data_IF_162373606992
#
_entry.id   IF_162373606992
#
_cell.length_a   1.000
_cell.length_b   1.000
_cell.length_c   1.000
_cell.angle_alpha   90.00
_cell.angle_beta   90.00
_cell.angle_gamma   90.00
#
_symmetry.space_group_name_H-M   'P 1'
#
loop_
_entity.id
_entity.type
_entity.pdbx_description
1 polymer ?
#
# COMPACT_ATOMS: atom_id res chain seq x y z
N UNK A 1 -6.40 15.35 2.72
CA UNK A 1 -6.61 17.09 2.94
C UNK A 1 -7.61 17.13 4.06
N UNK A 2 -8.83 16.39 4.03
CA UNK A 2 -9.60 16.44 5.00
C UNK A 2 -8.33 16.03 6.78
N UNK A 3 -7.75 15.28 7.24
CA UNK A 3 -6.99 14.64 8.30
C UNK A 3 -6.18 15.97 8.79
N UNK A 4 -5.72 17.01 7.68
CA UNK A 4 -4.77 17.76 8.09
C UNK A 4 -5.38 18.91 8.92
N UNK A 5 -6.92 19.46 8.33
CA UNK A 5 -7.75 20.03 8.92
C UNK A 5 -8.19 20.02 10.42
N UNK A 6 -8.17 18.49 10.56
CA UNK A 6 -8.16 18.00 12.01
C UNK A 6 -7.73 18.34 12.97
N UNK A 7 -6.26 18.19 12.89
CA UNK A 7 -4.99 18.11 13.71
C UNK A 7 -4.37 19.42 13.86
N UNK A 8 -5.20 20.41 13.43
CA UNK A 8 -4.48 21.63 13.26
C UNK A 8 -3.75 21.93 14.85
N UNK A 9 -4.13 22.06 15.81
CA UNK A 9 -3.24 22.17 17.27
C UNK A 9 -2.26 21.17 17.46
N UNK A 10 -2.11 20.05 16.69
CA UNK A 10 -1.09 18.98 16.86
C UNK A 10 0.09 19.48 16.04
N UNK A 11 -0.45 19.37 14.83
CA UNK A 11 0.48 20.29 13.35
C UNK A 11 1.16 21.05 13.32
N UNK A 12 0.09 22.52 14.25
CA UNK A 12 1.24 23.50 15.12
C UNK A 12 1.93 23.72 16.15
N UNK A 13 2.01 22.66 17.25
CA UNK A 13 2.52 22.23 18.19
C UNK A 13 4.51 21.47 17.23
N UNK A 14 3.77 20.52 16.36
CA UNK A 14 4.99 19.64 15.95
C UNK A 14 5.85 20.85 14.76
N UNK A 15 5.50 21.82 14.38
CA UNK A 15 5.80 23.07 13.31
C UNK A 15 6.38 23.87 14.39
N UNK A 16 6.65 24.67 15.21
CA UNK A 16 6.50 24.83 16.69
C UNK A 16 7.98 24.68 17.06
N UNK A 17 7.99 23.26 17.33
CA UNK A 17 9.17 22.25 18.19
C UNK A 17 10.52 22.01 17.16
N UNK A 18 9.83 21.53 15.60
CA UNK A 18 10.62 20.82 14.38
C UNK A 18 10.66 21.42 13.66
N UNK A 19 10.82 23.03 13.36
CA UNK A 19 10.58 24.02 12.01
C UNK A 19 11.70 23.99 11.41
N UNK A 20 12.85 23.50 11.68
CA UNK A 20 14.12 23.29 10.17
C UNK A 20 13.96 21.88 9.82
N UNK A 21 14.17 20.69 10.76
CA UNK A 21 13.79 19.38 10.21
C UNK A 21 12.49 19.43 9.63
N UNK A 22 11.45 20.01 9.60
CA UNK A 22 9.81 20.08 8.79
C UNK A 22 10.28 20.69 7.28
N UNK A 23 11.03 21.61 7.42
CA UNK A 23 11.36 22.42 6.18
C UNK A 23 12.07 21.34 5.39
N UNK A 24 13.16 21.21 5.49
CA UNK A 24 13.80 20.50 5.26
C UNK A 24 13.30 19.09 4.01
N UNK A 25 12.19 17.96 5.18
CA UNK A 25 11.13 17.27 4.76
C UNK A 25 10.51 18.10 3.86
N UNK A 26 9.72 18.73 3.53
CA UNK A 26 9.23 18.92 2.71
C UNK A 26 9.84 19.87 1.54
N UNK A 27 10.60 20.28 1.64
CA UNK A 27 11.82 20.65 0.60
C UNK A 27 12.57 19.75 -0.14
N UNK A 28 12.93 18.52 0.23
CA UNK A 28 13.11 17.50 0.20
C UNK A 28 12.07 16.57 -0.33
N UNK A 29 11.13 16.75 -0.29
CA UNK A 29 9.79 15.76 -0.71
C UNK A 29 9.37 16.61 -1.98
N UNK A 30 9.55 17.90 -1.95
CA UNK A 30 9.25 18.73 -3.38
C UNK A 30 9.98 18.42 -4.50
N UNK A 31 11.42 18.78 -4.03
CA UNK A 31 12.48 18.29 -5.03
C UNK A 31 12.39 17.02 -5.57
N UNK A 32 12.30 15.66 -4.59
CA UNK A 32 12.05 14.58 -5.51
C UNK A 32 10.51 14.38 -6.28
N UNK A 33 9.99 15.03 -5.88
CA UNK A 33 7.86 14.91 -6.54
C UNK A 33 8.34 15.96 -7.83
N UNK A 34 9.12 16.90 -7.92
CA UNK A 34 9.34 17.73 -9.21
C UNK A 34 8.95 16.84 -10.86
N UNK A 35 10.00 15.78 -10.59
CA UNK A 35 9.73 15.15 -12.14
C UNK A 35 8.64 14.28 -12.68
N UNK A 36 8.30 14.34 -11.21
CA UNK A 36 6.94 13.62 -11.55
C UNK A 36 5.73 14.14 -11.53
N UNK A 37 5.87 15.54 -10.83
CA UNK A 37 4.65 16.65 -11.28
C UNK A 37 4.50 17.30 -12.91
N UNK A 38 5.77 17.25 -13.25
CA UNK A 38 6.20 17.44 -14.72
C UNK A 38 5.84 16.76 -15.28
N UNK A 39 6.01 15.18 -15.24
CA UNK A 39 5.31 14.72 -16.35
C UNK A 39 3.75 14.17 -16.09
N UNK A 40 3.30 14.52 -15.10
CA UNK A 40 1.50 14.41 -14.61
C UNK A 40 1.35 15.85 -15.22
N UNK A 41 1.38 16.83 -14.99
CA UNK A 41 1.20 17.82 -15.83
C UNK A 41 0.96 17.90 -17.46
N UNK A 42 1.96 17.20 -17.76
CA UNK A 42 2.09 16.91 -19.67
C UNK A 42 0.85 15.82 -20.12
N UNK A 43 0.19 15.14 -19.19
CA UNK A 43 -1.10 14.24 -19.85
C UNK A 43 -1.75 13.88 -18.72
N UNK A 44 -3.00 14.31 -19.20
CA UNK A 44 -4.02 14.34 -17.79
C UNK A 44 -4.28 12.68 -17.77
N UNK A 45 -3.89 11.66 -18.90
CA UNK A 45 -4.46 10.56 -18.90
C UNK A 45 -3.14 9.78 -17.61
N UNK A 46 -1.90 10.14 -17.84
CA UNK A 46 -0.81 9.91 -16.43
C UNK A 46 -1.32 10.34 -15.38
N UNK A 47 -1.83 11.42 -15.12
CA UNK A 47 -2.35 12.23 -13.96
C UNK A 47 -3.58 10.84 -13.09
N UNK A 48 -4.60 10.54 -13.90
CA UNK A 48 -5.29 9.51 -13.52
C UNK A 48 -4.56 8.04 -13.00
N UNK A 49 -3.43 7.46 -14.07
CA UNK A 49 -3.18 6.49 -13.70
C UNK A 49 -2.51 6.96 -12.19
N UNK A 50 -1.99 7.49 -12.35
CA UNK A 50 -0.77 7.73 -11.33
C UNK A 50 -1.85 7.60 -9.34
N UNK A 51 -2.79 8.70 -9.83
CA UNK A 51 -3.79 8.42 -8.75
C UNK A 51 -4.83 7.55 -8.46
N UNK A 52 -4.43 6.67 -9.47
CA UNK A 52 -5.18 5.21 -9.72
C UNK A 52 -7.01 5.26 -9.64
N UNK A 53 -7.62 6.50 -10.24
CA UNK A 53 -8.25 7.04 -10.50
C UNK A 53 -8.97 6.42 -11.66
N UNK A 54 -10.05 6.34 -12.02
CA UNK A 54 -10.68 5.15 -13.78
C UNK A 54 -10.20 6.17 -14.44
N UNK A 55 -9.75 6.17 -15.33
CA UNK A 55 -9.75 6.16 -16.74
C UNK A 55 -10.01 6.05 -17.72
N UNK A 56 -11.17 4.94 -17.62
CA UNK A 56 -12.15 3.83 -18.40
C UNK A 56 -12.99 3.37 -17.50
N UNK A 57 -14.41 3.80 -17.69
CA UNK A 57 -15.01 3.00 -16.69
C UNK A 57 -15.66 1.59 -17.55
N UNK A 58 -15.63 0.68 -16.84
CA UNK A 58 -16.27 -0.84 -17.32
C UNK A 58 -17.45 -1.35 -18.51
N UNK A 59 -17.36 -2.08 -19.30
CA UNK A 59 -18.22 -1.74 -20.44
C UNK A 59 -19.75 -2.62 -19.95
N UNK A 60 -19.50 -3.10 -18.83
CA UNK A 60 -20.74 -3.63 -18.18
C UNK A 60 -20.88 -3.11 -16.67
N UNK A 61 -21.51 -2.24 -15.98
CA UNK A 61 -22.11 -2.05 -14.79
C UNK A 61 -22.52 -3.19 -14.21
N UNK A 62 -22.46 -4.51 -14.97
CA UNK A 62 -22.76 -5.67 -14.08
C UNK A 62 -21.47 -6.40 -14.14
N UNK A 63 -20.27 -5.76 -14.39
CA UNK A 63 -18.97 -6.41 -14.10
C UNK A 63 -18.32 -5.97 -12.62
N UNK A 64 -18.68 -4.63 -11.77
CA UNK A 64 -18.94 -4.10 -10.92
C UNK A 64 -18.61 -5.00 -9.53
N UNK A 65 -19.88 -5.86 -9.32
CA UNK A 65 -19.49 -6.89 -8.52
C UNK A 65 -18.81 -7.65 -8.42
N UNK A 66 -18.26 -8.51 -9.96
CA UNK A 66 -17.21 -9.05 -9.94
C UNK A 66 -15.93 -8.32 -9.99
N UNK A 67 -15.94 -7.41 -10.35
CA UNK A 67 -14.42 -6.27 -9.76
C UNK A 67 -13.95 -6.32 -8.35
N UNK A 68 -15.24 -6.21 -7.81
CA UNK A 68 -14.75 -5.85 -5.80
C UNK A 68 -14.36 -7.14 -5.40
N UNK A 69 -14.66 -8.23 -6.18
CA UNK A 69 -14.11 -9.51 -5.90
C UNK A 69 -12.59 -9.82 -6.08
N UNK A 70 -12.25 -9.11 -7.44
CA UNK A 70 -11.28 -9.85 -8.36
C UNK A 70 -10.10 -8.67 -6.88
N UNK A 71 -10.59 -7.73 -6.30
CA UNK A 71 -9.30 -6.92 -5.76
C UNK A 71 -8.41 -7.72 -5.17
N UNK A 72 -9.27 -8.31 -3.74
CA UNK A 72 -8.46 -9.19 -2.33
C UNK A 72 -8.15 -10.56 -3.53
N UNK A 73 -8.63 -11.05 -4.34
CA UNK A 73 -7.53 -12.37 -5.08
C UNK A 73 -6.51 -11.53 -6.00
N UNK A 74 -6.49 -10.54 -6.59
CA UNK A 74 -5.41 -10.09 -7.30
C UNK A 74 -4.52 -9.76 -6.24
N UNK A 75 -4.70 -9.34 -4.87
CA UNK A 75 -3.24 -8.89 -3.85
C UNK A 75 -3.09 -10.11 -3.28
N UNK A 76 -3.67 -11.46 -3.22
CA UNK A 76 -3.43 -12.63 -2.35
C UNK A 76 -3.12 -13.68 -3.45
N UNK A 77 -4.06 -13.69 -4.28
CA UNK A 77 -4.01 -15.57 -5.27
C UNK A 77 -3.32 -15.16 -6.25
N UNK A 78 -3.78 -14.01 -7.21
CA UNK A 78 -3.03 -13.91 -8.34
C UNK A 78 -3.10 -12.43 -8.93
N UNK A 79 -1.88 -11.51 -9.28
CA UNK A 79 -1.53 -10.57 -9.38
C UNK A 79 -2.07 -9.76 -10.97
N UNK A 80 -2.00 -8.72 -11.39
CA UNK A 80 -2.79 -7.89 -12.92
C UNK A 80 -1.61 -9.04 -13.63
N UNK A 81 -2.36 -9.22 -15.00
CA UNK A 81 -1.52 -10.31 -15.91
C UNK A 81 -0.59 -8.91 -17.09
N UNK A 82 -1.17 -7.80 -16.36
CA UNK A 82 0.03 -6.53 -17.29
C UNK A 82 1.08 -6.76 -16.93
N UNK A 83 2.04 -7.14 -18.56
CA UNK A 83 3.47 -6.98 -17.66
C UNK A 83 4.49 -6.01 -17.48
N UNK A 84 3.70 -4.47 -17.98
CA UNK A 84 4.22 -3.13 -17.36
C UNK A 84 3.88 -3.43 -15.71
N UNK A 85 3.18 -3.79 -15.11
CA UNK A 85 2.80 -3.64 -13.87
C UNK A 85 3.34 -4.70 -12.86
N UNK A 86 3.52 -5.61 -13.53
CA UNK A 86 3.39 -7.49 -12.79
C UNK A 86 4.63 -8.30 -13.87
N UNK A 87 5.22 -9.35 -12.79
CA UNK A 87 5.52 -10.24 -13.34
C UNK A 87 4.90 -11.92 -13.41
N UNK A 88 4.20 -11.96 -14.81
CA UNK A 88 3.21 -12.92 -14.69
C UNK A 88 1.70 -12.84 -14.18
N UNK A 89 1.37 -13.53 -13.07
CA UNK A 89 0.59 -13.36 -12.07
C UNK A 89 0.55 -13.47 -10.90
N UNK A 90 2.03 -13.52 -10.47
CA UNK A 90 2.24 -13.17 -9.26
C UNK A 90 1.58 -12.55 -8.32
N UNK A 91 0.79 -13.09 -7.18
CA UNK A 91 -0.01 -11.68 -6.14
C UNK A 91 0.88 -11.00 -5.86
N UNK A 92 0.27 -9.69 -5.44
CA UNK A 92 0.64 -8.57 -4.96
C UNK A 92 1.44 -8.48 -3.64
N UNK A 93 1.10 -8.73 -3.25
CA UNK A 93 1.55 -9.27 -1.74
C UNK A 93 1.96 -10.91 -1.51
N UNK A 94 3.21 -11.21 -0.52
CA UNK A 94 3.73 -12.34 -0.51
C UNK A 94 3.11 -12.83 0.73
N UNK A 95 3.38 -13.78 1.39
CA UNK A 95 2.68 -14.81 1.87
C UNK A 95 2.65 -14.29 3.21
N UNK A 96 3.69 -13.69 3.80
CA UNK A 96 3.90 -12.63 5.38
C UNK A 96 3.08 -11.21 5.23
N UNK A 97 3.40 -11.16 4.31
CA UNK A 97 2.17 -9.34 3.89
C UNK A 97 0.87 -9.83 4.17
N UNK A 98 0.57 -10.44 3.29
CA UNK A 98 -0.97 -11.50 2.84
C UNK A 98 -1.62 -11.29 4.78
N UNK A 99 -0.77 -12.55 5.66
CA UNK A 99 -0.96 -12.81 6.89
C UNK A 99 -1.31 -11.41 7.75
N UNK A 100 -0.09 -10.57 7.55
CA UNK A 100 -0.07 -9.33 8.30
C UNK A 100 -1.37 -8.48 8.53
N UNK A 101 -1.34 -7.76 6.93
CA UNK A 101 -2.49 -7.58 6.37
C UNK A 101 -3.98 -8.31 7.22
N UNK A 102 -4.28 -9.05 7.02
CA UNK A 102 -5.93 -9.99 8.10
C UNK A 102 -5.73 -9.55 8.56
N UNK A 103 -4.45 -10.05 9.73
CA UNK A 103 -4.20 -9.42 11.09
C UNK A 103 -4.52 -8.03 11.51
N UNK A 104 -3.53 -6.90 10.59
CA UNK A 104 -4.07 -5.81 11.01
C UNK A 104 -5.65 -5.53 10.89
N UNK A 105 -6.59 -6.45 9.41
CA UNK A 105 -7.78 -5.89 9.36
C UNK A 105 -8.55 -6.29 10.47
N UNK A 106 -8.29 -7.19 11.03
CA UNK A 106 -8.65 -7.93 12.47
C UNK A 106 -8.65 -7.16 13.43
N UNK A 107 -7.77 -6.89 13.46
CA UNK A 107 -7.27 -5.51 14.79
C UNK A 107 -8.20 -4.13 14.79
N UNK A 108 -8.26 -3.74 13.47
CA UNK A 108 -9.14 -2.23 13.09
C UNK A 108 -10.24 -2.68 13.18
N UNK A 109 -10.75 -4.01 12.63
CA UNK A 109 -12.55 -4.19 12.81
C UNK A 109 -12.96 -4.06 14.50
N UNK A 110 -11.88 -5.24 15.30
CA UNK A 110 -12.05 -5.12 16.46
C UNK A 110 -11.97 -3.83 17.13
N UNK A 111 -11.33 -3.01 16.58
CA UNK A 111 -11.14 -1.20 17.62
C UNK A 111 -11.96 -0.21 16.36
N UNK A 112 -12.75 -0.60 15.69
CA UNK A 112 -13.44 0.04 14.81
C UNK A 112 -14.18 1.55 15.22
N UNK A 113 -14.49 1.35 16.85
CA UNK A 113 -15.03 2.49 17.59
C UNK A 113 -14.08 3.98 17.51
N UNK A 114 -12.75 3.78 17.24
CA UNK A 114 -11.60 4.57 17.04
C UNK A 114 -11.52 4.94 15.43
N UNK A 115 -11.16 6.40 15.87
CA UNK A 115 -11.32 7.36 14.73
C UNK A 115 -10.28 7.20 13.37
N UNK A 116 -9.60 6.69 14.18
CA UNK A 116 -7.85 6.00 12.82
C UNK A 116 -8.64 4.50 12.31
N UNK A 117 -9.15 3.72 12.88
CA UNK A 117 -9.61 2.61 12.45
C UNK A 117 -10.54 2.71 11.44
N UNK A 118 -11.73 3.63 11.99
CA UNK A 118 -12.95 3.71 10.70
C UNK A 118 -12.30 4.89 9.24
N UNK A 119 -11.46 5.70 9.44
CA UNK A 119 -10.78 6.15 8.57
C UNK A 119 -10.24 4.92 7.75
N UNK A 120 -9.09 4.18 8.22
CA UNK A 120 -8.76 3.65 7.73
C UNK A 120 -9.69 1.89 6.72
N UNK A 121 -10.31 1.76 7.37
CA UNK A 121 -11.49 0.88 7.07
C UNK A 121 -12.32 1.15 5.94
N UNK A 122 -12.60 2.77 6.20
CA UNK A 122 -13.15 3.75 5.23
C UNK A 122 -12.37 3.90 3.49
N UNK A 123 -11.48 4.31 3.88
CA UNK A 123 -10.45 4.45 2.46
C UNK A 123 -10.28 2.74 1.93
N UNK A 124 -10.46 2.34 2.84
CA UNK A 124 -10.21 0.52 2.03
C UNK A 124 -11.44 0.44 1.09
N UNK A 125 -12.75 1.08 1.68
CA UNK A 125 -14.14 0.09 0.95
C UNK A 125 -13.68 1.61 -0.38
N UNK A 126 -13.84 2.51 -0.07
CA UNK A 126 -14.12 4.03 -0.98
C UNK A 126 -12.66 3.46 -1.98
N UNK A 127 -11.83 3.16 -1.68
CA UNK A 127 -10.28 2.70 -2.25
C UNK A 127 -10.81 1.45 -3.47
N UNK A 128 -11.47 0.46 -2.81
CA UNK A 128 -12.32 -0.75 -3.51
C UNK A 128 -13.17 -0.54 -4.68
N UNK A 129 -14.08 0.21 -4.01
CA UNK A 129 -15.01 0.57 -5.12
C UNK A 129 -14.71 1.21 -6.28
N UNK A 130 -13.67 2.38 -5.90
CA UNK A 130 -13.08 3.37 -7.07
C UNK A 130 -12.16 2.14 -7.74
N UNK A 131 -11.48 1.19 -7.54
CA UNK A 131 -10.61 0.39 -8.34
C UNK A 131 -11.48 -0.69 -9.06
N UNK A 132 -13.29 -1.00 -8.08
CA UNK A 132 -14.22 -2.02 -9.18
C UNK A 132 -14.69 -0.95 -10.36
N UNK A 133 -14.80 0.55 -10.57
CA UNK A 133 -15.02 1.38 -11.22
C UNK A 133 -14.23 1.41 -12.97
N UNK A 134 -13.21 0.81 -12.41
CA UNK A 134 -12.12 0.91 -13.73
C UNK A 134 -12.77 -0.20 -14.65
N UNK A 135 -12.37 -0.23 -16.12
CA UNK A 135 -12.18 -0.95 -17.03
C UNK A 135 -11.15 -2.32 -16.54
N UNK A 136 -9.87 -1.69 -16.30
CA UNK A 136 -8.99 -2.45 -15.39
C UNK A 136 -8.91 -1.86 -14.54
N UNK A 137 -9.11 -3.57 -13.54
CA UNK A 137 -8.88 -3.06 -12.11
C UNK A 137 -7.47 -2.76 -11.43
N UNK A 138 -7.78 -1.78 -10.77
CA UNK A 138 -6.02 -1.45 -10.20
C UNK A 138 -5.79 -1.39 -8.67
N UNK A 139 -5.01 -1.87 -8.27
CA UNK A 139 -5.17 -1.80 -6.41
C UNK A 139 -3.93 -0.85 -6.33
N UNK A 140 -3.66 -0.01 -7.13
CA UNK A 140 -2.34 0.80 -6.41
C UNK A 140 -3.01 1.98 -5.24
N UNK A 141 -4.38 2.42 -5.68
CA UNK A 141 -4.91 2.86 -4.49
C UNK A 141 -4.81 3.15 -3.27
N UNK A 142 -5.05 1.41 -3.42
CA UNK A 142 -5.47 0.55 -2.05
C UNK A 142 -3.74 0.15 -1.45
N UNK A 143 -2.89 0.23 -2.04
CA UNK A 143 -1.75 -0.38 -1.49
C UNK A 143 -1.38 0.73 -0.01
N UNK A 144 -1.59 1.87 -0.08
CA UNK A 144 -1.11 2.43 1.28
C UNK A 144 -1.60 2.23 2.21
N UNK A 145 -2.99 1.97 2.07
CA UNK A 145 -3.83 1.68 3.53
C UNK A 145 -3.73 -0.21 3.20
N UNK A 146 -3.33 -0.71 2.58
CA UNK A 146 -2.91 -1.99 2.50
C UNK A 146 -1.57 -1.98 4.11
N UNK A 147 -0.59 -1.40 3.15
CA UNK A 147 0.58 -1.38 4.23
C UNK A 147 0.05 -1.06 5.34
N UNK A 148 -0.74 -0.38 5.80
CA UNK A 148 -1.17 0.08 7.03
C UNK A 148 -1.84 -1.06 7.85
N UNK A 149 -2.74 -2.16 7.19
CA UNK A 149 -2.68 -2.59 7.95
C UNK A 149 -1.91 -3.87 8.50
N UNK A 150 -1.23 -3.53 7.05
CA UNK A 150 0.15 -4.52 8.10
C UNK A 150 1.06 -4.39 8.84
N UNK A 151 1.58 -3.31 8.98
CA UNK A 151 1.47 -2.61 9.98
C UNK A 151 1.30 -2.47 11.35
N UNK A 152 -0.01 -2.27 11.48
CA UNK A 152 -1.36 -2.48 12.38
C UNK A 152 -1.57 -4.07 12.79
N UNK A 153 -1.47 -5.30 11.92
CA UNK A 153 -0.89 -6.52 12.31
C UNK A 153 0.02 -6.81 12.93
N UNK A 154 1.36 -6.50 12.70
CA UNK A 154 2.84 -6.29 13.13
C UNK A 154 2.61 -6.12 14.18
N UNK A 155 2.12 -5.09 14.79
CA UNK A 155 2.14 -3.98 15.77
C UNK A 155 0.79 -4.91 16.60
N UNK A 156 -0.52 -5.31 16.45
CA UNK A 156 -1.11 -6.67 16.83
C UNK A 156 -0.35 -7.77 17.58
N UNK A 157 0.28 -8.51 16.25
CA UNK A 157 1.66 -9.13 16.89
C UNK A 157 2.40 -9.54 18.15
N UNK A 158 2.87 -7.95 18.02
CA UNK A 158 3.74 -7.91 19.54
C UNK A 158 3.17 -7.87 20.47
N UNK A 159 2.05 -6.69 20.48
CA UNK A 159 1.46 -6.75 21.96
C UNK A 159 0.98 -8.08 21.66
N UNK A 160 0.31 -8.54 21.38
CA UNK A 160 0.03 -10.10 21.85
C UNK A 160 0.86 -10.79 22.50
N UNK A 161 1.85 -10.99 21.83
CA UNK A 161 3.05 -11.98 22.12
C UNK A 161 3.49 -11.31 23.17
N UNK A 162 3.78 -10.11 24.02
CA UNK A 162 3.66 -9.40 25.49
C UNK A 162 3.06 -9.47 26.05
N UNK A 163 1.85 -9.86 26.11
CA UNK A 163 0.79 -9.79 26.83
C UNK A 163 0.66 -11.31 27.33
N UNK A 164 1.16 -12.13 26.34
CA UNK A 164 1.81 -13.55 26.92
C UNK A 164 2.32 -13.99 28.17
N UNK A 165 3.84 -13.33 27.41
CA UNK A 165 4.71 -13.29 28.09
C UNK A 165 5.52 -11.79 28.71
N UNK A 166 4.96 -11.40 29.45
CA UNK A 166 4.90 -10.15 30.52
C UNK A 166 6.57 -10.08 31.05
N UNK A 167 6.84 -10.98 31.28
CA UNK A 167 7.49 -10.71 32.38
C UNK A 167 9.28 -12.01 32.07
N UNK A 168 8.87 -12.32 30.69
CA UNK A 168 10.48 -13.27 30.13
C UNK A 168 10.70 -12.10 28.55
N UNK A 169 12.41 -11.61 28.89
CA UNK A 169 12.78 -10.74 28.23
C UNK A 169 13.66 -11.72 26.92
N UNK A 170 13.32 -12.49 26.91
CA UNK A 170 14.49 -13.72 26.11
C UNK A 170 13.05 -14.14 24.87
N UNK A 171 11.67 -14.04 25.50
CA UNK A 171 10.88 -14.44 24.77
C UNK A 171 10.36 -13.09 23.85
N UNK A 172 10.30 -12.08 24.44
CA UNK A 172 10.12 -10.99 23.93
C UNK A 172 11.45 -10.62 22.55
N UNK A 173 12.45 -10.78 22.93
CA UNK A 173 13.64 -10.22 22.27
C UNK A 173 13.30 -11.08 20.61
N UNK A 174 12.89 -12.51 21.25
CA UNK A 174 12.52 -13.93 20.05
C UNK A 174 11.57 -12.92 19.40
N UNK A 175 10.70 -12.79 19.68
CA UNK A 175 9.40 -12.29 18.92
C UNK A 175 10.11 -10.77 17.82
N UNK A 176 10.38 -9.73 18.50
CA UNK A 176 11.13 -8.89 17.86
C UNK A 176 11.89 -9.52 16.98
N UNK A 177 13.29 -10.44 16.84
CA UNK A 177 14.01 -10.82 16.29
C UNK A 177 13.22 -11.28 15.10
N UNK A 178 12.14 -11.94 15.35
CA UNK A 178 11.77 -12.95 14.08
C UNK A 178 10.90 -12.15 13.20
N UNK A 179 10.31 -11.38 13.96
CA UNK A 179 9.50 -10.08 12.50
C UNK A 179 10.40 -8.63 12.23
N UNK A 180 11.80 -8.42 12.78
CA UNK A 180 12.72 -7.99 11.89
C UNK A 180 13.37 -8.76 11.18
N UNK A 181 13.47 -10.16 11.05
CA UNK A 181 13.59 -11.33 10.12
C UNK A 181 12.93 -11.07 8.91
N UNK A 182 11.63 -11.61 9.39
CA UNK A 182 10.48 -11.65 8.06
C UNK A 182 10.28 -10.50 7.78
N UNK A 183 10.06 -9.38 7.89
CA UNK A 183 10.37 -8.14 7.38
C UNK A 183 11.43 -7.62 6.31
N UNK A 184 12.76 -8.16 6.63
CA UNK A 184 13.80 -7.75 6.09
C UNK A 184 13.61 -9.10 4.95
N UNK A 185 13.41 -10.40 5.08
CA UNK A 185 13.08 -11.11 4.04
C UNK A 185 12.64 -10.84 3.19
N UNK A 186 11.14 -10.45 3.15
CA UNK A 186 10.27 -9.45 2.51
C UNK A 186 10.45 -8.43 1.84
N UNK A 187 10.84 -7.67 2.72
CA UNK A 187 11.98 -6.42 1.56
C UNK A 187 12.91 -6.68 0.69
N UNK A 188 13.61 -7.99 1.57
CA UNK A 188 14.89 -8.28 -0.20
C UNK A 188 14.03 -9.19 -1.20
N UNK A 189 13.29 -10.22 -0.80
CA UNK A 189 11.89 -10.27 -1.76
C UNK A 189 11.63 -9.50 -2.77
N UNK A 190 10.68 -8.39 -2.11
CA UNK A 190 10.34 -7.31 -3.38
C UNK A 190 11.16 -6.37 -4.00
N UNK A 191 12.40 -6.43 -3.26
CA UNK A 191 13.72 -5.20 -4.07
C UNK A 191 14.19 -5.95 -5.25
N UNK A 192 14.53 -7.74 -4.99
CA UNK A 192 14.60 -8.67 -5.81
C UNK A 192 13.82 -8.75 -6.98
N UNK A 193 12.58 -8.71 -6.66
CA UNK A 193 11.21 -8.94 -7.70
C UNK A 193 11.27 -8.04 -8.67
N UNK A 194 11.13 -6.88 -7.95
CA UNK A 194 11.43 -5.20 -8.54
C UNK A 194 12.45 -4.93 -9.24
N UNK A 195 13.45 -4.73 -9.10
CA UNK A 195 14.84 -4.44 -9.74
C UNK A 195 15.37 -5.52 -10.57
N UNK A 196 15.37 -6.74 -9.94
CA UNK A 196 16.23 -7.97 -11.14
C UNK A 196 15.07 -8.94 -11.96
N UNK A 197 14.08 -9.41 -11.23
CA UNK A 197 13.16 -10.32 -11.76
C UNK A 197 12.15 -9.72 -13.02
N UNK A 198 11.45 -8.59 -12.84
CA UNK A 198 10.54 -7.97 -13.20
C UNK A 198 11.41 -7.15 -14.50
N UNK A 199 12.76 -6.60 -15.00
CA UNK A 199 13.28 -6.04 -15.77
C UNK A 199 13.64 -7.25 -16.84
N UNK A 200 14.16 -8.02 -16.26
CA UNK A 200 14.61 -9.35 -17.03
C UNK A 200 13.45 -10.60 -17.59
N UNK A 201 12.59 -10.23 -17.01
CA UNK A 201 11.13 -10.89 -17.74
C UNK A 201 10.49 -10.83 -19.22
N UNK A 202 10.78 -11.63 -19.76
CA UNK A 202 10.49 -11.74 -21.60
C UNK A 202 9.34 -10.98 -21.82
N UNK A 203 8.44 -11.02 -21.50
CA UNK A 203 7.04 -10.15 -21.55
C UNK A 203 7.60 -9.06 -21.63
N UNK A 204 8.16 -8.16 -19.89
CA UNK A 204 8.60 -7.03 -19.92
C UNK A 204 9.17 -6.36 -21.10
N UNK A 205 9.95 -7.03 -21.30
CA UNK A 205 11.11 -6.93 -21.93
C UNK A 205 10.56 -6.41 -23.77
N UNK A 206 9.68 -7.53 -24.11
CA UNK A 206 8.74 -7.40 -25.40
C UNK A 206 7.68 -5.92 -25.35
N UNK A 207 7.31 -5.52 -24.31
CA UNK A 207 6.86 -4.66 -23.91
C UNK A 207 7.23 -2.93 -24.23
N UNK A 208 8.28 -3.28 -23.66
CA UNK A 208 9.18 -2.01 -23.90
C UNK A 208 10.44 -1.95 -25.13
N UNK A 209 10.61 -3.33 -25.38
CA UNK A 209 11.54 -3.12 -27.03
C UNK A 209 10.98 -2.95 -27.77
N UNK A 210 9.02 -2.43 -28.28
CA UNK A 210 8.72 -1.86 -28.92
C UNK A 210 8.33 -0.44 -29.49
N UNK A 211 8.51 0.58 -28.09
CA UNK A 211 8.84 1.46 -28.24
C UNK A 211 9.95 2.58 -28.66
N UNK A 212 9.68 2.85 -30.10
CA UNK A 212 10.56 3.74 -30.59
C UNK A 212 10.61 5.12 -30.12
#
# INVERSE_FOLDING_TARGET
IAGIFWQRKSLAKVYREAKIPAILIIFGCIIVSTPLFISVASSKLLLLTYLGLPAAMPASLADIPLNILRVPYMLILSGPSNPELNIGRLPLLDFFTSIMAVIGAYSYLNHSKLRRSKLILACLVVGTLLASFMASVSVTILLPFIFLLVAGGINFMIEQWFVVFPYNPLARNLATILIVVAVSVTAFYHLNRYFIAWPQAPATKSTFSHQP
#
